data_IF_845193017465
#
_entry.id   IF_845193017465
#
_cell.length_a   1.000
_cell.length_b   1.000
_cell.length_c   1.000
_cell.angle_alpha   90.00
_cell.angle_beta   90.00
_cell.angle_gamma   90.00
#
_symmetry.space_group_name_H-M   'P 1'
#
loop_
_entity.id
_entity.type
_entity.pdbx_description
1 polymer ?
#
# COMPACT_ATOMS: atom_id res chain seq x y z
N UNK A 1 9.95 -2.56 -12.11
CA UNK A 1 10.19 -3.50 -11.33
C UNK A 1 9.05 -4.53 -11.30
N UNK A 2 9.40 -5.95 -11.68
CA UNK A 2 8.41 -7.03 -11.38
C UNK A 2 9.33 -8.06 -10.62
N UNK A 3 8.42 -7.98 -9.63
CA UNK A 3 8.13 -8.70 -8.42
C UNK A 3 7.61 -10.33 -8.47
N UNK A 4 8.44 -11.04 -8.70
CA UNK A 4 7.85 -12.60 -8.73
C UNK A 4 7.78 -13.19 -7.19
N UNK A 5 6.69 -13.72 -7.27
CA UNK A 5 5.78 -14.55 -5.97
C UNK A 5 5.95 -15.94 -6.34
N UNK A 6 6.82 -17.04 -6.15
CA UNK A 6 6.94 -18.75 -6.41
C UNK A 6 6.05 -19.32 -5.58
N UNK A 7 5.27 -18.40 -5.01
CA UNK A 7 3.83 -19.88 -3.94
C UNK A 7 2.89 -19.55 -4.80
N UNK A 8 3.07 -18.27 -5.35
CA UNK A 8 1.57 -18.18 -6.13
C UNK A 8 1.79 -17.79 -7.88
N UNK A 9 3.06 -18.19 -8.10
CA UNK A 9 2.96 -18.04 -9.76
C UNK A 9 3.00 -16.63 -10.31
N UNK A 10 2.40 -15.17 -9.10
CA UNK A 10 1.94 -13.82 -9.68
C UNK A 10 3.03 -12.83 -9.67
N UNK A 11 3.29 -12.28 -10.87
CA UNK A 11 4.33 -10.94 -10.53
C UNK A 11 3.50 -9.84 -10.66
N UNK A 12 4.12 -8.81 -9.49
CA UNK A 12 3.44 -7.74 -9.52
C UNK A 12 4.32 -6.69 -10.37
N UNK A 13 3.85 -5.58 -11.21
CA UNK A 13 4.45 -4.94 -12.14
C UNK A 13 3.66 -3.53 -12.14
N UNK A 14 4.62 -2.55 -12.34
CA UNK A 14 4.43 -1.42 -12.43
C UNK A 14 4.59 -0.60 -13.81
N UNK A 15 3.31 -0.63 -14.49
CA UNK A 15 3.56 -0.30 -16.06
C UNK A 15 3.17 1.60 -16.30
N UNK A 16 3.72 2.09 -17.04
CA UNK A 16 3.70 3.19 -17.45
C UNK A 16 4.60 4.67 -16.32
N UNK A 17 5.24 3.98 -15.65
CA UNK A 17 6.53 4.54 -14.46
C UNK A 17 7.76 4.55 -14.64
N UNK A 18 8.65 5.11 -14.88
CA UNK A 18 10.38 5.02 -14.73
C UNK A 18 10.55 5.40 -13.48
N UNK A 19 11.02 4.14 -12.98
CA UNK A 19 11.74 3.99 -11.36
C UNK A 19 12.78 4.82 -11.21
N UNK A 20 13.56 5.12 -12.42
CA UNK A 20 14.81 5.96 -12.57
C UNK A 20 14.76 7.14 -12.93
N UNK A 21 13.81 7.18 -13.51
CA UNK A 21 13.52 9.14 -13.73
C UNK A 21 12.38 9.40 -12.17
N UNK A 22 11.91 8.23 -12.00
CA UNK A 22 10.70 8.74 -10.83
C UNK A 22 9.62 9.87 -11.65
N UNK A 23 9.17 8.69 -12.67
CA UNK A 23 8.66 9.78 -13.28
C UNK A 23 6.94 9.07 -14.55
N UNK A 24 5.98 9.68 -14.38
CA UNK A 24 4.96 8.97 -14.71
C UNK A 24 4.74 9.34 -16.15
N UNK A 25 5.73 8.21 -16.92
CA UNK A 25 5.66 8.25 -18.43
C UNK A 25 4.29 7.68 -18.75
N UNK A 26 3.14 7.23 -18.65
CA UNK A 26 2.20 6.90 -19.45
C UNK A 26 1.11 6.65 -18.20
N UNK A 27 -0.24 7.48 -17.93
CA UNK A 27 -1.09 7.72 -16.59
C UNK A 27 -2.13 6.35 -16.98
N UNK A 28 -2.21 6.27 -18.46
CA UNK A 28 -3.20 5.33 -18.70
C UNK A 28 -2.89 3.93 -18.49
N UNK A 29 -2.04 3.59 -17.86
CA UNK A 29 -1.47 2.20 -17.84
C UNK A 29 -1.99 1.61 -15.94
N UNK A 30 -1.26 0.72 -15.55
CA UNK A 30 -1.76 0.33 -14.18
C UNK A 30 -0.67 -0.55 -13.67
N UNK A 31 -0.52 -0.27 -12.13
CA UNK A 31 -0.09 -2.09 -11.23
C UNK A 31 -0.79 -2.81 -11.73
N UNK A 32 0.00 -3.83 -12.02
CA UNK A 32 -0.66 -4.92 -12.77
C UNK A 32 -0.05 -6.24 -12.12
N UNK A 33 -1.09 -7.00 -11.36
CA UNK A 33 -0.80 -8.57 -10.63
C UNK A 33 -1.16 -9.48 -12.08
N UNK A 34 0.19 -9.72 -12.43
CA UNK A 34 0.26 -10.71 -13.91
C UNK A 34 0.51 -12.15 -13.43
N UNK A 35 0.01 -13.25 -13.78
CA UNK A 35 0.05 -14.91 -13.63
C UNK A 35 1.67 -15.22 -14.56
N UNK A 36 1.98 -16.39 -14.50
CA UNK A 36 3.33 -16.85 -15.12
C UNK A 36 2.71 -16.53 -16.39
N UNK A 37 1.96 -17.15 -17.04
CA UNK A 37 1.05 -16.92 -18.47
C UNK A 37 0.74 -15.16 -18.80
N UNK A 38 1.51 -14.42 -18.36
CA UNK A 38 1.26 -13.04 -18.23
C UNK A 38 -0.63 -12.67 -18.41
N UNK A 39 -1.76 -13.56 -17.73
CA UNK A 39 -2.28 -13.24 -17.69
C UNK A 39 -2.82 -11.89 -16.51
N UNK A 40 -3.66 -11.29 -16.91
CA UNK A 40 -3.92 -10.02 -15.82
C UNK A 40 -4.84 -10.90 -15.09
N UNK A 41 -3.87 -10.95 -13.66
CA UNK A 41 -5.19 -11.53 -12.43
C UNK A 41 -5.98 -10.02 -11.96
N UNK A 42 -5.33 -9.19 -11.60
CA UNK A 42 -5.57 -8.09 -11.20
C UNK A 42 -4.87 -6.58 -11.62
N UNK A 43 -5.65 -5.45 -11.87
CA UNK A 43 -4.91 -4.37 -12.36
C UNK A 43 -5.46 -2.84 -11.53
N UNK A 44 -4.72 -1.86 -11.22
CA UNK A 44 -4.72 -0.65 -10.28
C UNK A 44 -4.39 0.47 -11.33
N UNK A 45 -5.48 1.18 -11.95
CA UNK A 45 -5.17 1.79 -12.91
C UNK A 45 -4.23 3.55 -12.17
N UNK A 46 -3.26 3.84 -12.96
CA UNK A 46 -2.51 4.91 -12.33
C UNK A 46 -3.04 5.97 -12.00
N UNK A 47 -4.17 6.43 -12.77
CA UNK A 47 -5.12 7.74 -12.35
C UNK A 47 -6.08 7.43 -11.44
N UNK A 48 -6.77 6.02 -11.36
CA UNK A 48 -7.41 5.80 -10.07
C UNK A 48 -6.37 5.80 -8.69
N UNK A 49 -5.38 5.26 -8.83
CA UNK A 49 -4.08 5.14 -7.77
C UNK A 49 -3.92 7.09 -7.36
N UNK A 50 -3.63 7.60 -8.40
CA UNK A 50 -3.51 9.22 -8.02
C UNK A 50 -4.39 9.98 -7.71
N UNK A 51 -5.89 9.61 -7.71
CA UNK A 51 -7.08 10.22 -7.31
C UNK A 51 -7.05 9.86 -6.03
N UNK A 52 -6.83 8.68 -5.33
CA UNK A 52 -7.18 7.90 -4.72
C UNK A 52 -6.13 8.52 -3.26
N UNK A 53 -4.84 8.28 -3.76
CA UNK A 53 -3.74 8.84 -3.16
C UNK A 53 -3.46 9.92 -2.64
N UNK A 54 -3.94 10.61 -3.63
CA UNK A 54 -3.84 12.22 -3.30
C UNK A 54 -5.00 12.97 -1.79
N UNK A 55 -5.79 12.16 -2.36
CA UNK A 55 -7.04 12.62 -1.65
C UNK A 55 -6.70 12.46 -0.08
N UNK A 56 -6.05 11.05 -0.10
CA UNK A 56 -5.97 10.28 1.07
C UNK A 56 -4.95 10.90 2.25
N UNK A 57 -3.88 11.18 1.33
CA UNK A 57 -2.52 10.80 2.07
C UNK A 57 -1.67 12.06 1.68
N UNK A 58 -2.78 13.24 1.40
CA UNK A 58 -2.02 14.49 1.07
C UNK A 58 -1.26 14.99 2.80
N UNK A 59 -1.91 14.54 3.88
CA UNK A 59 -1.63 15.21 5.08
C UNK A 59 -1.80 13.90 5.45
N UNK A 60 -0.78 13.19 6.77
CA UNK A 60 -1.14 12.03 7.82
C UNK A 60 -0.12 11.95 8.47
N UNK A 61 -1.10 11.83 9.71
CA UNK A 61 -0.58 11.33 10.89
C UNK A 61 -0.29 10.08 11.18
N UNK A 62 0.76 9.65 12.08
CA UNK A 62 0.68 7.90 12.30
C UNK A 62 1.14 8.26 13.82
N UNK A 63 0.18 7.88 14.43
CA UNK A 63 0.67 8.00 15.77
C UNK A 63 0.45 6.82 16.70
N UNK A 64 1.43 6.50 17.56
CA UNK A 64 1.77 5.18 18.68
C UNK A 64 0.69 5.40 19.33
N UNK A 65 0.78 3.94 19.70
CA UNK A 65 -0.43 3.55 20.75
C UNK A 65 -0.12 1.83 21.39
N UNK A 66 -0.34 1.70 22.46
CA UNK A 66 -0.41 1.01 23.03
C UNK A 66 -2.17 0.14 23.46
N UNK A 67 -2.14 -0.71 23.58
CA UNK A 67 -3.89 -1.53 23.76
C UNK A 67 -3.47 -2.42 24.76
N UNK A 68 -4.92 -2.32 25.30
CA UNK A 68 -4.93 -3.47 26.68
C UNK A 68 -6.22 -4.60 26.18
N UNK A 69 -5.75 -5.61 25.84
CA UNK A 69 -6.74 -6.65 25.67
C UNK A 69 -7.67 -7.29 26.42
N UNK A 70 -7.35 -6.99 27.85
CA UNK A 70 -7.94 -8.31 28.34
C UNK A 70 -9.33 -8.49 29.28
N UNK A 71 -9.95 -6.81 29.37
CA UNK A 71 -11.24 -6.38 30.12
C UNK A 71 -12.21 -6.05 29.28
N UNK A 72 -11.29 -5.35 28.44
CA UNK A 72 -12.19 -4.25 27.49
C UNK A 72 -10.91 -3.88 26.34
N UNK A 73 -11.23 -3.59 25.20
CA UNK A 73 -10.38 -2.87 24.55
C UNK A 73 -10.34 -1.27 25.31
N UNK A 74 -8.99 -1.05 25.36
CA UNK A 74 -8.59 0.65 26.05
C UNK A 74 -7.36 0.68 25.30
N UNK A 75 -7.00 2.08 24.36
CA UNK A 75 -5.58 2.24 23.79
C UNK A 75 -5.59 3.80 24.87
N UNK A 76 -3.91 3.78 25.05
CA UNK A 76 -3.24 5.03 25.19
C UNK A 76 -2.55 5.29 23.93
N UNK A 77 -2.43 6.55 23.53
CA UNK A 77 -1.77 7.36 22.62
C UNK A 77 -0.70 7.80 23.17
N UNK A 78 0.62 8.00 22.30
CA UNK A 78 2.11 8.77 22.78
C UNK A 78 1.85 9.60 21.53
N UNK A 79 2.62 10.81 22.22
CA UNK A 79 4.11 11.62 21.10
C UNK A 79 5.33 11.18 21.50
N UNK A 80 5.67 11.55 20.40
CA UNK A 80 5.74 12.50 18.95
C UNK A 80 4.45 11.45 17.97
N UNK A 81 3.97 12.21 17.12
CA UNK A 81 3.45 11.96 16.31
C UNK A 81 4.13 11.68 15.04
N UNK A 82 4.38 10.74 14.04
CA UNK A 82 5.16 11.34 12.74
C UNK A 82 4.09 11.78 11.97
N UNK A 83 4.39 13.02 11.58
CA UNK A 83 3.69 13.44 10.46
C UNK A 83 4.05 13.95 9.15
N UNK A 84 3.22 13.12 7.83
CA UNK A 84 3.96 13.14 6.41
C UNK A 84 2.90 14.48 5.93
N UNK A 85 3.66 15.15 4.92
CA UNK A 85 3.08 16.25 4.46
C UNK A 85 3.39 16.34 2.88
N UNK A 86 2.68 16.36 2.17
CA UNK A 86 2.75 16.64 0.44
C UNK A 86 3.07 15.41 0.22
N UNK A 87 2.83 14.25 -0.36
CA UNK A 87 2.44 13.14 -0.56
C UNK A 87 2.08 13.25 -2.83
N UNK A 88 2.77 12.76 -3.62
CA UNK A 88 2.51 11.96 -4.92
C UNK A 88 2.64 10.18 -5.36
N UNK A 89 1.61 10.43 -6.08
CA UNK A 89 1.93 9.18 -6.84
C UNK A 89 3.30 8.60 -6.69
N UNK A 90 4.00 9.30 -7.86
CA UNK A 90 5.27 9.28 -7.95
C UNK A 90 6.09 8.58 -6.95
N UNK A 91 5.83 9.18 -5.50
CA UNK A 91 6.76 8.48 -4.37
C UNK A 91 6.14 6.86 -3.86
N UNK A 92 4.58 7.41 -3.95
CA UNK A 92 4.17 5.85 -3.75
C UNK A 92 4.52 4.87 -4.98
N UNK A 93 4.81 5.30 -6.00
CA UNK A 93 4.98 4.22 -7.65
C UNK A 93 6.63 3.53 -7.09
N UNK A 94 7.36 4.76 -6.42
CA UNK A 94 8.74 4.49 -6.67
C UNK A 94 9.13 3.58 -4.86
N UNK A 95 8.29 3.81 -4.17
CA UNK A 95 7.93 3.05 -3.08
C UNK A 95 7.88 1.67 -3.58
N UNK A 96 6.84 1.46 -4.10
CA UNK A 96 6.63 -0.04 -4.76
C UNK A 96 7.67 -0.66 -5.61
N UNK A 97 8.30 0.30 -6.52
CA UNK A 97 9.34 -0.81 -7.23
C UNK A 97 10.70 -0.85 -6.18
N UNK A 98 11.00 0.15 -5.30
CA UNK A 98 11.80 -0.17 -4.18
C UNK A 98 11.66 -1.23 -3.31
N UNK A 99 10.80 -1.59 -3.48
CA UNK A 99 9.98 -2.84 -2.18
C UNK A 99 9.68 -2.05 -1.10
N UNK A 100 9.62 -1.33 -1.10
CA UNK A 100 9.24 -0.31 0.05
C UNK A 100 7.46 -0.44 0.82
N UNK A 101 6.83 -0.11 -0.30
CA UNK A 101 5.37 -0.10 -0.24
C UNK A 101 5.28 -1.85 -0.95
N UNK A 102 4.30 -2.43 0.01
CA UNK A 102 4.03 -4.19 -0.83
C UNK A 102 2.37 -4.45 -1.37
N UNK A 103 2.22 -4.97 -1.99
CA UNK A 103 0.80 -5.63 -2.23
C UNK A 103 0.81 -7.14 -1.30
N UNK A 104 -0.08 -6.66 -0.07
CA UNK A 104 -1.10 -7.37 0.95
C UNK A 104 -2.62 -7.87 0.50
N UNK A 105 -2.68 -8.78 -0.33
CA UNK A 105 -3.93 -9.41 -0.61
C UNK A 105 -5.03 -9.18 0.50
N UNK A 106 -4.86 -9.45 1.50
CA UNK A 106 -5.34 -9.29 2.81
C UNK A 106 -6.43 -9.78 2.74
N UNK A 107 -6.80 -10.83 2.05
CA UNK A 107 -8.46 -11.63 1.74
C UNK A 107 -8.53 -12.73 2.57
N UNK A 108 -10.18 -12.72 3.21
CA UNK A 108 -10.07 -13.30 4.91
C UNK A 108 -10.99 -14.16 4.08
N UNK A 109 -11.21 -15.56 4.12
CA UNK A 109 -12.38 -16.64 3.87
C UNK A 109 -13.25 -16.91 5.87
N UNK A 110 -14.16 -16.53 6.15
CA UNK A 110 -15.22 -17.15 6.98
C UNK A 110 -15.76 -18.55 6.40
N UNK A 111 -15.52 -19.31 7.49
CA UNK A 111 -16.95 -20.66 7.36
C UNK A 111 -16.24 -21.07 6.00
N UNK A 112 -14.85 -21.50 6.08
CA UNK A 112 -14.37 -21.53 4.80
C UNK A 112 -15.20 -23.10 4.45
N UNK A 113 -14.90 -24.31 5.25
CA UNK A 113 -15.81 -25.81 4.92
C UNK A 113 -17.37 -25.60 5.29
N UNK A 114 -17.60 -24.90 5.35
CA UNK A 114 -19.52 -24.80 5.45
C UNK A 114 -20.10 -24.71 3.71
N UNK A 115 -21.70 -25.15 3.51
CA UNK A 115 -22.14 -25.05 2.23
C UNK A 115 -21.96 -23.40 1.93
N UNK A 116 -21.81 -22.24 2.81
CA UNK A 116 -21.71 -20.85 2.54
C UNK A 116 -20.75 -20.39 2.84
N UNK A 117 -19.42 -20.60 2.82
CA UNK A 117 -18.41 -19.68 2.99
C UNK A 117 -18.73 -17.85 2.62
N UNK A 118 -18.15 -17.43 3.67
CA UNK A 118 -18.34 -15.76 3.49
C UNK A 118 -16.77 -15.42 3.15
N UNK A 119 -16.73 -14.48 1.83
CA UNK A 119 -15.35 -14.15 1.25
C UNK A 119 -15.67 -12.72 1.58
N UNK A 120 -14.26 -12.01 1.99
CA UNK A 120 -14.03 -10.69 1.94
C UNK A 120 -12.73 -10.13 1.70
N UNK A 121 -13.24 -10.59 0.32
CA UNK A 121 -11.56 -10.01 -0.68
C UNK A 121 -11.17 -8.28 -0.38
N UNK A 122 -10.05 -8.08 -0.28
CA UNK A 122 -9.35 -6.90 0.19
C UNK A 122 -7.64 -6.89 -1.41
N UNK A 123 -7.37 -5.70 -0.98
CA UNK A 123 -6.25 -5.42 -1.92
C UNK A 123 -5.68 -4.33 -1.52
N UNK A 124 -4.58 -4.59 -0.38
CA UNK A 124 -4.35 -3.87 0.44
C UNK A 124 -2.41 -3.34 -0.19
N UNK A 125 -2.33 -2.04 -0.01
CA UNK A 125 -0.71 -1.87 -0.27
C UNK A 125 -0.53 -1.69 1.23
N UNK A 126 0.55 -1.85 1.51
CA UNK A 126 1.56 -1.76 2.50
C UNK A 126 3.19 -1.05 2.92
N UNK A 127 3.43 -0.70 4.00
CA UNK A 127 4.40 -0.18 3.98
C UNK A 127 4.78 -0.29 5.47
N UNK A 128 6.02 -0.54 5.68
CA UNK A 128 6.77 -0.72 7.17
C UNK A 128 7.05 1.08 8.03
N UNK A 129 6.79 1.09 9.03
CA UNK A 129 6.60 2.72 9.29
C UNK A 129 8.22 3.23 9.23
N UNK A 130 9.48 2.68 9.25
CA UNK A 130 11.03 2.82 8.41
C UNK A 130 11.05 3.39 7.19
N UNK A 131 9.55 2.93 6.18
CA UNK A 131 10.04 3.83 4.65
C UNK A 131 8.78 4.58 4.49
N UNK A 132 8.46 5.47 5.92
CA UNK A 132 7.14 6.46 5.26
C UNK A 132 8.06 7.63 4.87
N UNK A 133 9.13 7.90 5.44
CA UNK A 133 10.00 9.16 5.10
C UNK A 133 9.61 9.15 3.75
N UNK A 134 9.83 8.21 2.67
CA UNK A 134 10.30 8.20 1.42
C UNK A 134 8.86 8.71 0.22
N UNK A 135 7.63 8.07 1.28
CA UNK A 135 6.67 8.70 0.51
C UNK A 135 6.15 10.37 0.56
N UNK A 136 6.89 10.99 1.36
CA UNK A 136 6.78 12.03 1.36
C UNK A 136 7.77 13.16 1.23
N UNK A 137 6.99 14.44 0.88
CA UNK A 137 8.03 15.49 0.65
C UNK A 137 8.48 16.29 2.27
N UNK A 138 7.89 15.90 3.71
CA UNK A 138 7.80 16.19 3.99
C UNK A 138 7.52 15.30 4.86
N UNK A 139 8.46 15.01 6.42
CA UNK A 139 7.97 13.39 7.43
C UNK A 139 8.89 13.97 8.10
N UNK A 140 8.27 13.63 9.49
CA UNK A 140 9.50 13.98 10.90
C UNK A 140 7.97 14.03 11.98
N UNK A 141 8.68 14.05 13.26
CA UNK A 141 7.92 13.81 14.92
C UNK A 141 7.23 14.74 14.82
N UNK A 142 6.42 15.35 15.82
CA UNK A 142 5.72 16.26 16.22
C UNK A 142 4.71 16.15 17.09
N UNK A 143 5.46 17.01 18.12
CA UNK A 143 4.30 17.21 19.88
C UNK A 143 3.28 17.28 19.87
N UNK A 144 2.32 16.82 20.26
CA UNK A 144 0.98 17.00 20.79
C UNK A 144 0.74 16.65 22.30
#
# INVERSE_FOLDING_TARGET
MNEYNAKTGLTLTVRGFNPAKRLIEDVGRAVELLTDSVHCAAAWSLGGLMIGWNKKHAQTAYVPYENEKIAAPAYRYFSPALLGEGTDLTHYLAGLCEGQVIFDPGSNVKKASSAKPTVKARSQFRTSVKHLEGLYKKFGPVEF
#
